data_IF_666237173286
#
_entry.id   IF_666237173286
#
_cell.length_a   1.000
_cell.length_b   1.000
_cell.length_c   1.000
_cell.angle_alpha   90.00
_cell.angle_beta   90.00
_cell.angle_gamma   90.00
#
_symmetry.space_group_name_H-M   'P 1'
#
loop_
_entity.id
_entity.type
_entity.pdbx_description
1 polymer ?
#
# COMPACT_ATOMS: atom_id res chain seq x y z
N UNK A 1 -10.80 18.16 -6.26
CA UNK A 1 -9.97 16.98 -5.07
C UNK A 1 -9.12 15.78 -5.77
N UNK A 2 -8.27 16.01 -5.61
CA UNK A 2 -7.40 14.94 -6.63
C UNK A 2 -7.77 13.85 -5.98
N UNK A 3 -7.97 12.57 -6.36
CA UNK A 3 -7.89 11.07 -6.50
C UNK A 3 -6.96 10.83 -5.92
N UNK A 4 -6.80 9.92 -4.36
CA UNK A 4 -5.84 9.44 -3.84
C UNK A 4 -5.46 8.22 -4.71
N UNK A 5 -4.25 8.30 -5.22
CA UNK A 5 -3.89 7.35 -5.31
C UNK A 5 -3.24 6.11 -4.61
N UNK A 6 -3.95 5.04 -4.24
CA UNK A 6 -4.29 4.34 -2.87
C UNK A 6 -2.46 3.31 -3.64
N UNK A 7 -2.17 3.19 -5.01
CA UNK A 7 -1.16 2.50 -5.49
C UNK A 7 -0.01 3.12 -4.77
N UNK A 8 0.19 4.38 -5.29
CA UNK A 8 0.99 5.19 -4.89
C UNK A 8 1.21 4.94 -3.35
N UNK A 9 0.00 5.21 -2.25
CA UNK A 9 0.35 5.33 -1.19
C UNK A 9 0.62 4.04 -0.36
N UNK A 10 0.09 2.81 -1.25
CA UNK A 10 1.18 1.66 -0.97
C UNK A 10 2.51 1.53 -1.53
N UNK A 11 2.90 2.36 -2.32
CA UNK A 11 4.45 2.48 -3.02
C UNK A 11 3.97 0.86 -4.25
N UNK A 12 2.91 0.19 -4.34
CA UNK A 12 3.03 -0.43 -5.18
C UNK A 12 2.85 0.11 -7.12
N UNK A 13 2.90 -0.75 -8.06
CA UNK A 13 2.15 -0.37 -9.18
C UNK A 13 0.54 -0.74 -9.79
N UNK A 14 0.23 -0.11 -10.59
CA UNK A 14 -1.35 -0.38 -10.49
C UNK A 14 -1.48 -1.12 -11.05
N UNK A 15 -0.39 -2.00 -11.84
CA UNK A 15 -0.54 -3.78 -11.74
C UNK A 15 -0.22 -4.84 -10.98
N UNK A 16 -0.23 -4.03 -9.54
CA UNK A 16 0.25 -4.84 -8.86
C UNK A 16 -0.88 -6.34 -8.12
N UNK A 17 -0.65 -7.24 -8.53
CA UNK A 17 -1.38 -8.50 -7.83
C UNK A 17 -1.51 -8.48 -6.69
N UNK A 18 -2.53 -9.29 -6.09
CA UNK A 18 -2.96 -9.23 -4.60
C UNK A 18 -1.94 -9.55 -3.36
N UNK A 19 -1.35 -10.71 -3.52
CA UNK A 19 -0.28 -11.06 -2.84
C UNK A 19 0.75 -9.99 -2.71
N UNK A 20 1.17 -8.79 -3.68
CA UNK A 20 2.22 -7.56 -3.78
C UNK A 20 1.09 -6.67 -2.78
N UNK A 21 -0.08 -6.37 -3.20
CA UNK A 21 -0.98 -5.51 -2.32
C UNK A 21 -0.66 -6.23 -0.89
N UNK A 22 -0.90 -7.39 -0.18
CA UNK A 22 -0.89 -7.87 0.56
C UNK A 22 0.53 -7.30 1.37
N UNK A 23 1.45 -8.07 0.37
CA UNK A 23 2.82 -7.65 0.96
C UNK A 23 3.42 -6.32 1.43
N UNK A 24 2.83 -5.58 0.46
CA UNK A 24 2.80 -3.91 0.95
C UNK A 24 2.20 -3.35 2.27
N UNK A 25 1.32 -3.95 2.37
CA UNK A 25 0.22 -3.29 3.14
C UNK A 25 0.60 -3.93 4.47
N UNK A 26 1.42 -4.97 4.58
CA UNK A 26 1.89 -5.78 5.94
C UNK A 26 3.80 -4.92 6.40
N UNK A 27 3.54 -4.47 4.72
CA UNK A 27 5.24 -3.99 5.61
C UNK A 27 4.50 -2.34 6.27
N UNK A 28 3.95 -1.86 5.57
CA UNK A 28 3.57 -0.60 5.74
C UNK A 28 2.79 -0.08 7.13
N UNK A 29 2.22 -1.47 7.42
CA UNK A 29 1.28 -1.43 8.74
C UNK A 29 2.35 -1.65 9.37
N UNK A 30 3.40 -2.44 9.88
CA UNK A 30 4.10 -3.12 10.98
C UNK A 30 5.35 -1.27 11.19
N UNK A 31 5.53 -0.69 10.21
CA UNK A 31 6.09 0.82 10.16
C UNK A 31 5.48 1.81 10.60
N UNK A 32 4.16 1.67 10.59
CA UNK A 32 3.43 2.80 10.97
C UNK A 32 2.24 2.34 11.93
N UNK A 33 3.02 1.36 12.55
CA UNK A 33 2.15 0.71 13.31
C UNK A 33 1.83 1.67 14.95
N UNK A 34 0.59 1.51 15.55
CA UNK A 34 0.18 2.67 16.66
C UNK A 34 0.61 2.40 17.82
N UNK A 35 0.21 1.41 18.13
CA UNK A 35 1.24 0.74 19.67
C UNK A 35 2.61 0.72 19.11
#
# INVERSE_FOLDING_TARGET
MAKRDYYEVLGVRRDADEAELKKAYRRLALQYHPD
#
